data_IF_847281348226
#
_entry.id   IF_847281348226
#
_cell.length_a   1.000
_cell.length_b   1.000
_cell.length_c   1.000
_cell.angle_alpha   90.00
_cell.angle_beta   90.00
_cell.angle_gamma   90.00
#
_symmetry.space_group_name_H-M   'P 1'
#
loop_
_entity.id
_entity.type
_entity.pdbx_description
1 polymer ?
#
# COMPACT_ATOMS: atom_id res chain seq x y z
N UNK A 1 -10.34 -50.94 -23.57
CA UNK A 1 -9.51 -49.52 -23.55
C UNK A 1 -10.34 -48.34 -23.43
N UNK A 2 -11.36 -48.10 -22.94
CA UNK A 2 -11.68 -46.43 -22.88
C UNK A 2 -11.32 -45.61 -22.04
N UNK A 3 -11.08 -44.68 -21.94
CA UNK A 3 -10.94 -44.05 -21.26
C UNK A 3 -11.99 -42.86 -20.42
N UNK A 4 -11.63 -43.01 -19.34
CA UNK A 4 -12.70 -42.38 -18.28
C UNK A 4 -12.70 -40.74 -18.88
N UNK A 5 -13.91 -40.23 -19.02
CA UNK A 5 -14.11 -38.48 -19.01
C UNK A 5 -14.10 -38.27 -17.23
N UNK A 6 -12.94 -36.94 -16.82
CA UNK A 6 -13.41 -36.65 -15.76
C UNK A 6 -14.78 -35.67 -15.46
N UNK A 7 -15.23 -35.94 -14.38
CA UNK A 7 -16.13 -35.53 -13.97
C UNK A 7 -16.18 -34.55 -12.91
N UNK A 8 -14.85 -33.87 -13.05
CA UNK A 8 -14.37 -32.62 -11.48
C UNK A 8 -14.67 -31.38 -11.52
N UNK A 9 -15.40 -30.74 -12.87
CA UNK A 9 -14.96 -29.78 -13.07
C UNK A 9 -16.54 -28.79 -12.59
N UNK A 10 -17.75 -29.73 -12.00
CA UNK A 10 -18.60 -29.11 -11.82
C UNK A 10 -19.04 -28.98 -10.10
N UNK A 11 -18.20 -29.54 -9.43
CA UNK A 11 -18.58 -29.63 -8.12
C UNK A 11 -17.65 -28.50 -7.68
N UNK A 12 -16.59 -28.04 -8.09
CA UNK A 12 -15.89 -26.65 -7.96
C UNK A 12 -16.18 -25.90 -7.43
N UNK A 13 -17.01 -25.63 -8.85
CA UNK A 13 -18.14 -24.15 -8.65
C UNK A 13 -18.63 -23.65 -7.75
N UNK A 14 -18.85 -24.75 -6.79
CA UNK A 14 -19.88 -25.05 -6.06
C UNK A 14 -19.53 -24.58 -4.30
N UNK A 15 -18.57 -25.23 -4.40
CA UNK A 15 -17.63 -25.05 -2.90
C UNK A 15 -16.69 -24.07 -2.94
N UNK A 16 -16.68 -23.17 -3.86
CA UNK A 16 -15.93 -21.77 -4.39
C UNK A 16 -17.01 -21.16 -3.76
N UNK A 17 -18.41 -20.96 -4.40
CA UNK A 17 -19.49 -19.80 -3.77
C UNK A 17 -19.36 -19.88 -2.41
N UNK A 18 -19.57 -21.03 -1.46
CA UNK A 18 -20.10 -21.28 -0.57
C UNK A 18 -18.85 -20.81 0.86
N UNK A 19 -17.41 -21.14 0.63
CA UNK A 19 -16.57 -19.89 0.91
C UNK A 19 -15.57 -18.59 0.57
N UNK A 20 -16.34 -18.50 -0.49
CA UNK A 20 -16.09 -16.89 -0.85
C UNK A 20 -17.25 -16.04 0.10
N UNK A 21 -18.74 -16.86 0.47
CA UNK A 21 -19.47 -16.17 1.13
C UNK A 21 -19.27 -16.01 2.39
N UNK A 22 -18.26 -17.32 3.23
CA UNK A 22 -18.25 -17.14 4.39
C UNK A 22 -16.80 -16.01 4.82
N UNK A 23 -16.01 -16.23 3.62
CA UNK A 23 -14.48 -15.52 3.44
C UNK A 23 -15.41 -13.30 3.86
N UNK A 24 -16.59 -13.69 3.02
CA UNK A 24 -17.02 -11.92 2.95
C UNK A 24 -17.99 -11.69 4.45
N UNK A 25 -18.30 -13.20 4.70
CA UNK A 25 -19.03 -12.46 6.15
C UNK A 25 -17.90 -12.26 7.16
N UNK A 26 -16.46 -13.30 7.35
CA UNK A 26 -15.33 -12.83 8.04
C UNK A 26 -14.72 -11.57 7.44
N UNK A 27 -14.84 -11.02 6.10
CA UNK A 27 -14.72 -9.79 6.29
C UNK A 27 -15.25 -8.31 6.92
N UNK A 28 -16.68 -8.82 6.96
CA UNK A 28 -17.69 -7.81 7.70
C UNK A 28 -17.28 -7.91 9.06
N UNK A 29 -16.78 -8.95 9.84
CA UNK A 29 -16.46 -9.17 11.30
C UNK A 29 -14.85 -8.60 11.73
N UNK A 30 -13.89 -8.54 10.71
CA UNK A 30 -12.84 -8.42 11.02
C UNK A 30 -12.30 -6.52 10.86
N UNK A 31 -13.49 -6.06 9.89
CA UNK A 31 -13.26 -4.66 9.78
C UNK A 31 -13.94 -3.78 10.53
N UNK A 32 -15.03 -4.74 11.91
CA UNK A 32 -15.37 -3.67 12.70
C UNK A 32 -14.54 -3.35 14.16
N UNK A 33 -13.02 -3.90 14.38
CA UNK A 33 -12.05 -4.08 15.40
C UNK A 33 -11.17 -2.63 15.42
N UNK A 34 -10.85 -1.92 14.19
CA UNK A 34 -9.87 -0.47 14.50
C UNK A 34 -10.65 0.22 14.11
N UNK A 35 -12.25 0.82 14.33
CA UNK A 35 -12.74 2.36 14.15
C UNK A 35 -12.38 3.29 15.15
N UNK A 36 -10.92 4.26 14.77
CA UNK A 36 -10.81 5.58 15.51
C UNK A 36 -11.47 6.66 15.39
N UNK A 37 -12.83 6.70 16.14
CA UNK A 37 -13.53 7.85 16.10
C UNK A 37 -12.63 8.92 17.06
N UNK A 38 -12.49 10.10 16.20
CA UNK A 38 -11.67 11.24 16.60
C UNK A 38 -12.62 12.28 17.04
N UNK A 39 -12.66 12.86 18.77
CA UNK A 39 -13.94 13.29 19.18
C UNK A 39 -13.41 15.10 18.72
N UNK A 40 -14.31 15.83 18.71
CA UNK A 40 -13.93 17.18 18.07
C UNK A 40 -13.24 17.69 18.82
N UNK A 41 -12.36 18.51 18.61
CA UNK A 41 -11.26 19.67 19.03
C UNK A 41 -12.54 20.63 19.56
N UNK A 42 -12.78 21.41 21.07
CA UNK A 42 -13.44 22.55 21.40
C UNK A 42 -13.20 24.16 20.39
N UNK A 43 -12.68 23.69 19.15
CA UNK A 43 -12.05 25.05 18.09
C UNK A 43 -12.76 24.95 17.13
N UNK A 44 -13.61 25.69 16.19
CA UNK A 44 -14.33 25.59 14.91
C UNK A 44 -13.46 24.92 13.84
N UNK A 45 -12.98 23.72 13.84
CA UNK A 45 -12.34 22.75 13.39
C UNK A 45 -12.64 21.76 12.58
N UNK A 46 -12.14 21.10 11.28
CA UNK A 46 -12.59 20.52 10.53
C UNK A 46 -12.64 18.66 11.66
N UNK A 47 -13.42 18.30 11.63
CA UNK A 47 -13.18 16.87 12.57
C UNK A 47 -12.76 15.52 11.26
N UNK A 48 -11.90 14.69 11.71
CA UNK A 48 -11.33 13.68 11.01
C UNK A 48 -11.77 12.73 11.61
N UNK A 49 -12.23 11.84 10.33
CA UNK A 49 -13.01 10.44 11.04
C UNK A 49 -11.27 9.52 9.88
N UNK A 50 -11.05 8.42 10.95
CA UNK A 50 -9.89 7.76 10.64
C UNK A 50 -10.12 6.33 10.41
N UNK A 51 -10.29 5.70 9.79
CA UNK A 51 -10.54 4.38 9.34
C UNK A 51 -9.80 3.35 8.74
N UNK A 52 -9.18 2.00 9.04
CA UNK A 52 -8.08 1.14 8.46
C UNK A 52 -8.28 -0.41 8.43
N UNK A 53 -8.16 -0.87 7.37
CA UNK A 53 -8.05 -2.19 7.15
C UNK A 53 -7.04 -2.82 6.90
N UNK A 54 -6.57 -3.94 7.21
CA UNK A 54 -5.55 -4.90 6.77
C UNK A 54 -6.34 -6.33 6.42
N UNK A 55 -5.95 -6.63 5.30
CA UNK A 55 -6.41 -8.38 5.13
C UNK A 55 -5.84 -8.82 4.49
N UNK A 56 -4.81 -10.31 5.07
CA UNK A 56 -3.93 -11.27 4.23
C UNK A 56 -4.52 -12.26 3.31
N UNK A 57 -4.28 -11.89 2.00
CA UNK A 57 -4.32 -12.70 0.90
C UNK A 57 -3.69 -13.72 0.82
N UNK A 58 -4.05 -14.51 -0.42
CA UNK A 58 -4.36 -16.36 -0.75
C UNK A 58 -3.16 -16.69 -2.03
N UNK A 59 -2.18 -17.49 -1.39
CA UNK A 59 -1.44 -18.16 -2.50
C UNK A 59 -1.95 -19.10 -3.63
N UNK A 60 -3.55 -19.48 -3.27
CA UNK A 60 -4.08 -20.16 -3.71
C UNK A 60 -5.56 -20.20 -3.16
N UNK A 61 -6.31 -20.75 -3.79
CA UNK A 61 -7.80 -20.79 -3.61
C UNK A 61 -8.11 -21.99 -1.68
N UNK A 62 -8.37 -20.73 -0.45
CA UNK A 62 -8.47 -21.58 0.10
C UNK A 62 -7.38 -21.40 1.33
N UNK A 63 -5.83 -21.33 0.53
CA UNK A 63 -4.66 -21.12 1.59
C UNK A 63 -4.23 -19.29 1.93
N UNK A 64 -4.54 -19.19 2.73
CA UNK A 64 -4.13 -17.64 3.32
C UNK A 64 -2.57 -17.67 3.60
N UNK A 65 -1.94 -16.35 2.88
CA UNK A 65 -0.34 -16.27 3.03
C UNK A 65 -0.52 -15.64 4.39
N UNK A 66 0.78 -15.54 5.28
CA UNK A 66 0.96 -14.36 6.14
C UNK A 66 1.22 -13.47 5.44
N UNK A 67 -0.10 -12.51 6.33
CA UNK A 67 -0.06 -10.80 5.50
C UNK A 67 1.10 -9.96 5.95
N UNK A 68 1.78 -9.21 4.88
CA UNK A 68 2.99 -8.78 4.72
C UNK A 68 2.75 -7.33 4.81
N UNK A 69 1.63 -7.13 4.90
CA UNK A 69 1.25 -5.57 5.04
C UNK A 69 1.39 -5.13 6.59
N UNK A 70 2.32 -3.64 6.62
CA UNK A 70 1.62 -3.18 7.93
C UNK A 70 1.17 -1.71 7.95
N UNK A 71 0.36 -1.37 9.00
CA UNK A 71 0.28 0.73 9.23
C UNK A 71 0.45 0.90 10.15
N UNK A 72 0.42 2.65 10.73
CA UNK A 72 0.22 3.04 11.77
C UNK A 72 -0.46 4.26 11.39
N UNK A 73 -0.39 4.40 12.74
CA UNK A 73 -1.43 5.61 12.73
C UNK A 73 -1.26 6.00 14.26
N UNK A 74 -0.26 7.32 14.04
CA UNK A 74 0.11 8.07 15.30
C UNK A 74 -0.84 9.21 15.12
N UNK A 75 -1.43 9.81 16.60
CA UNK A 75 -2.15 10.73 16.46
C UNK A 75 -1.49 11.60 17.38
N UNK A 76 -1.78 13.01 17.31
CA UNK A 76 -1.05 14.36 18.53
C UNK A 76 0.43 14.27 18.26
N UNK A 77 0.76 13.51 16.69
CA UNK A 77 2.21 13.73 16.32
C UNK A 77 3.10 14.94 16.71
N UNK A 78 4.66 14.59 17.08
CA UNK A 78 5.12 15.75 17.64
C UNK A 78 4.42 16.87 18.98
N UNK A 79 3.33 15.86 19.26
CA UNK A 79 2.78 16.61 20.47
C UNK A 79 1.80 17.48 19.90
N UNK A 80 1.49 17.85 18.73
CA UNK A 80 0.32 18.97 17.86
C UNK A 80 -0.85 18.03 17.64
N UNK A 81 -1.77 18.36 18.83
CA UNK A 81 -3.00 17.89 18.88
C UNK A 81 -4.07 17.90 17.58
N UNK A 82 -3.47 18.24 16.56
CA UNK A 82 -4.01 18.45 14.95
C UNK A 82 -2.92 17.78 14.20
N UNK A 83 -2.10 17.15 14.62
CA UNK A 83 -1.39 16.57 13.57
C UNK A 83 -0.96 14.87 13.58
N UNK A 84 -1.79 14.18 12.67
CA UNK A 84 -1.12 13.01 12.56
C UNK A 84 -0.77 12.50 11.42
N UNK A 85 0.17 11.31 11.92
CA UNK A 85 1.32 10.67 11.18
C UNK A 85 1.05 9.59 11.04
N UNK A 86 0.93 8.97 9.48
CA UNK A 86 -0.73 7.91 8.86
C UNK A 86 0.57 7.27 7.89
N UNK A 87 0.36 5.71 8.18
CA UNK A 87 1.86 5.34 6.49
C UNK A 87 1.27 3.76 7.40
N UNK A 88 1.29 3.29 5.71
CA UNK A 88 1.10 2.40 5.31
C UNK A 88 2.57 1.50 4.79
N UNK A 89 2.77 0.15 4.81
CA UNK A 89 3.86 -0.53 4.46
C UNK A 89 3.39 -2.04 4.19
N UNK A 90 4.19 -2.29 2.48
CA UNK A 90 3.59 -3.38 2.09
C UNK A 90 5.13 -3.97 1.78
N UNK A 91 4.95 -5.33 2.39
CA UNK A 91 5.92 -6.12 2.95
C UNK A 91 6.41 -6.92 1.36
N UNK A 92 7.35 -7.16 1.61
CA UNK A 92 8.01 -8.36 -0.01
C UNK A 92 8.89 -9.20 0.19
N UNK A 93 8.88 -10.30 -0.37
CA UNK A 93 10.11 -11.48 0.27
C UNK A 93 9.58 -12.29 1.32
N UNK A 94 10.68 -13.20 1.79
CA UNK A 94 10.77 -13.91 2.56
C UNK A 94 10.10 -13.56 4.19
N UNK A 95 10.68 -12.19 4.20
CA UNK A 95 11.03 -11.51 5.78
C UNK A 95 9.94 -10.33 5.78
N UNK A 96 9.29 -10.37 4.58
CA UNK A 96 8.87 -8.67 4.29
C UNK A 96 7.99 -8.54 5.65
N UNK A 97 7.23 -9.79 6.30
CA UNK A 97 6.58 -8.82 7.05
C UNK A 97 7.47 -8.42 8.47
N UNK A 98 8.31 -9.00 8.83
CA UNK A 98 8.94 -8.40 9.83
C UNK A 98 9.72 -7.28 9.42
N UNK A 99 9.88 -6.67 7.83
CA UNK A 99 10.46 -5.57 7.56
C UNK A 99 9.25 -4.71 7.75
N UNK A 100 8.38 -4.81 6.93
CA UNK A 100 7.23 -3.72 7.25
C UNK A 100 6.51 -3.48 8.79
N UNK A 101 6.43 -4.41 9.31
CA UNK A 101 6.10 -4.61 10.59
C UNK A 101 7.49 -3.56 11.62
N UNK A 102 8.40 -3.48 11.36
CA UNK A 102 9.63 -2.96 11.92
C UNK A 102 9.69 -1.62 11.56
N UNK A 103 9.65 -1.20 10.02
CA UNK A 103 9.54 0.02 9.57
C UNK A 103 8.02 0.97 10.05
N UNK A 104 7.01 -0.06 9.92
CA UNK A 104 5.71 0.80 10.34
C UNK A 104 5.66 1.19 12.26
N UNK A 105 6.44 0.36 12.71
CA UNK A 105 6.70 0.82 14.66
C UNK A 105 8.19 1.60 14.64
N UNK A 106 8.88 1.47 13.87
CA UNK A 106 9.87 2.39 14.26
C UNK A 106 10.03 4.00 13.93
N UNK A 107 9.77 4.02 12.19
CA UNK A 107 9.36 5.09 11.34
C UNK A 107 8.85 6.47 12.19
N UNK A 108 8.09 6.28 12.75
CA UNK A 108 7.21 7.52 13.50
C UNK A 108 8.57 7.66 14.88
N UNK A 109 9.06 6.76 14.91
CA UNK A 109 10.28 7.45 16.43
C UNK A 109 11.07 8.28 15.89
N UNK A 110 11.48 7.78 14.59
CA UNK A 110 13.06 8.62 14.43
C UNK A 110 12.79 10.22 13.54
N UNK A 111 11.44 10.19 13.62
CA UNK A 111 11.35 11.50 12.50
C UNK A 111 10.59 12.27 13.85
N UNK A 112 11.66 13.57 13.80
CA UNK A 112 11.75 14.62 14.86
C UNK A 112 11.20 16.38 14.56
N UNK A 113 10.55 16.49 13.25
CA UNK A 113 10.39 17.36 12.99
C UNK A 113 9.34 17.28 11.70
N UNK A 114 8.83 18.03 10.61
CA UNK A 114 8.18 17.59 9.77
C UNK A 114 9.21 18.53 7.75
N UNK A 115 10.23 18.71 8.35
CA UNK A 115 11.31 19.09 7.22
C UNK A 115 11.64 17.75 5.95
N UNK A 116 11.50 18.25 5.32
CA UNK A 116 12.23 17.28 4.22
C UNK A 116 13.38 16.83 4.58
N UNK A 117 14.19 17.08 5.27
CA UNK A 117 15.25 16.82 5.55
C UNK A 117 15.27 15.80 6.51
N UNK A 118 14.31 15.85 7.88
CA UNK A 118 13.64 15.05 8.99
C UNK A 118 13.39 13.56 8.29
N UNK A 119 12.11 13.74 7.19
CA UNK A 119 11.78 13.11 6.45
C UNK A 119 12.69 11.70 6.09
N UNK A 120 13.21 12.25 5.15
CA UNK A 120 14.59 11.32 4.42
C UNK A 120 15.37 10.97 5.06
N UNK A 121 16.14 11.77 6.00
CA UNK A 121 16.51 10.73 7.36
C UNK A 121 15.87 10.21 8.28
N UNK A 122 14.85 10.13 8.45
CA UNK A 122 13.92 8.84 9.01
C UNK A 122 14.02 7.94 8.26
N UNK A 123 13.35 7.90 6.79
CA UNK A 123 13.59 7.08 6.08
C UNK A 123 14.90 5.91 5.65
N UNK A 124 15.82 7.15 5.61
CA UNK A 124 16.80 6.60 5.61
C UNK A 124 18.07 5.62 6.32
N UNK A 125 17.99 6.00 7.78
CA UNK A 125 17.46 5.30 9.24
C UNK A 125 17.24 3.81 9.23
N UNK A 126 16.29 3.75 8.73
CA UNK A 126 15.23 2.82 8.58
C UNK A 126 15.91 1.91 8.01
N UNK A 127 16.54 2.28 6.15
CA UNK A 127 17.15 1.30 5.58
C UNK A 127 18.80 0.89 6.54
N UNK A 128 19.08 1.79 6.99
CA UNK A 128 20.59 1.79 7.44
C UNK A 128 20.78 0.79 8.79
N UNK A 129 19.23 0.99 9.57
CA UNK A 129 19.34 -0.23 11.26
C UNK A 129 19.16 -1.39 10.05
N UNK A 130 18.32 -1.39 8.86
CA UNK A 130 17.99 -3.23 8.66
C UNK A 130 19.10 -3.57 7.87
N UNK A 131 19.98 -2.71 7.33
CA UNK A 131 21.16 -3.15 7.19
C UNK A 131 22.60 -3.41 7.92
N UNK A 132 22.26 -3.26 9.35
CA UNK A 132 23.58 -3.29 10.23
C UNK A 132 23.70 -4.76 10.48
N UNK A 133 25.25 -5.78 10.42
CA UNK A 133 25.41 -6.60 10.85
C UNK A 133 24.63 -6.73 11.80
N UNK A 134 24.07 -6.40 12.93
CA UNK A 134 23.42 -6.88 14.61
C UNK A 134 21.92 -7.22 14.03
N UNK A 135 21.38 -6.56 12.89
CA UNK A 135 19.90 -6.92 12.24
C UNK A 135 19.79 -8.55 12.47
N UNK A 136 18.62 -8.62 12.76
CA UNK A 136 18.05 -9.89 13.14
C UNK A 136 17.45 -10.14 11.76
N UNK A 137 17.15 -9.35 10.88
CA UNK A 137 15.99 -9.31 9.63
C UNK A 137 16.88 -9.46 8.49
N UNK A 138 17.35 -10.12 7.63
CA UNK A 138 17.70 -10.21 6.86
C UNK A 138 16.83 -9.43 5.46
N UNK A 139 17.56 -8.67 5.10
CA UNK A 139 17.19 -7.31 4.03
C UNK A 139 17.40 -7.46 2.92
N UNK A 140 18.20 -8.91 2.53
CA UNK A 140 18.85 -8.54 0.98
C UNK A 140 18.07 -8.88 0.45
N UNK A 141 16.64 -9.87 -0.23
CA UNK A 141 16.16 -10.31 -0.79
C UNK A 141 14.21 -9.74 -0.33
N UNK A 142 14.53 -9.06 0.74
CA UNK A 142 13.49 -8.79 1.58
C UNK A 142 12.99 -7.01 1.77
N UNK A 143 11.98 -6.39 1.82
CA UNK A 143 11.72 -5.05 1.83
C UNK A 143 10.05 -4.89 2.18
N UNK A 144 10.43 -3.25 2.21
CA UNK A 144 8.93 -3.00 1.94
C UNK A 144 8.71 -1.69 1.17
N UNK A 145 7.47 -2.09 0.80
CA UNK A 145 7.22 -0.06 0.66
C UNK A 145 7.23 1.27 2.03
N UNK A 146 6.99 2.47 1.73
CA UNK A 146 6.54 2.95 2.78
C UNK A 146 5.95 4.16 2.00
N UNK A 147 4.43 3.95 2.58
CA UNK A 147 3.83 5.41 1.51
C UNK A 147 3.21 6.08 3.06
N UNK A 148 3.64 7.25 4.26
CA UNK A 148 3.27 7.56 4.98
C UNK A 148 2.87 9.36 4.24
N UNK A 149 1.71 9.74 5.45
CA UNK A 149 1.03 11.45 5.52
C UNK A 149 1.00 11.89 6.57
N UNK A 150 1.66 12.98 6.53
CA UNK A 150 1.06 13.41 7.85
C UNK A 150 0.39 14.76 7.71
N UNK A 151 -1.01 14.70 8.20
CA UNK A 151 -1.95 15.25 7.89
C UNK A 151 -2.34 16.40 9.38
N UNK A 152 -2.02 17.42 8.75
CA UNK A 152 -3.04 18.74 9.74
C UNK A 152 -4.25 19.36 9.10
N UNK A 153 -4.95 20.03 9.69
CA UNK A 153 -6.01 20.90 9.51
C UNK A 153 -6.16 21.52 8.35
N UNK A 154 -4.68 22.13 8.03
CA UNK A 154 -4.54 23.55 6.98
C UNK A 154 -3.73 22.87 5.66
N UNK A 155 -3.12 21.27 5.83
CA UNK A 155 -2.24 20.80 4.31
C UNK A 155 -2.09 19.47 4.62
N UNK A 156 -1.40 18.74 3.83
CA UNK A 156 -0.90 17.53 4.13
C UNK A 156 0.60 17.31 3.54
N UNK A 157 1.60 16.46 3.95
CA UNK A 157 2.46 16.09 3.51
C UNK A 157 2.84 14.95 3.27
N UNK A 158 3.21 14.53 1.84
CA UNK A 158 3.08 13.03 1.68
C UNK A 158 4.91 12.64 1.68
N UNK A 159 5.27 11.52 2.30
CA UNK A 159 6.37 10.93 1.57
C UNK A 159 6.07 9.40 1.38
N UNK A 160 6.60 9.10 0.05
CA UNK A 160 6.61 7.59 -0.54
C UNK A 160 8.02 7.08 -0.93
N UNK A 161 7.65 6.13 -1.12
CA UNK A 161 8.93 4.77 -1.28
C UNK A 161 7.96 3.84 -1.39
N UNK A 162 8.31 3.95 -3.23
CA UNK A 162 7.70 2.47 -3.25
C UNK A 162 6.15 2.75 -4.51
N UNK A 163 5.26 1.32 -4.20
CA UNK A 163 4.14 1.73 -5.44
C UNK A 163 3.21 1.40 -4.73
N UNK A 164 3.00 1.27 -3.21
CA UNK A 164 1.96 1.82 -2.31
C UNK A 164 1.42 3.83 -2.82
N UNK A 165 0.06 3.88 -2.76
CA UNK A 165 -0.04 5.06 -2.82
C UNK A 165 -1.16 5.74 -2.36
N UNK A 166 -1.13 6.89 -2.28
CA UNK A 166 -1.90 8.10 -0.79
C UNK A 166 -2.84 8.65 -2.74
N UNK A 167 -3.95 8.81 -2.18
CA UNK A 167 -4.52 10.16 -3.11
C UNK A 167 -5.42 11.15 -2.10
N UNK A 168 -5.70 12.11 -2.79
CA UNK A 168 -6.86 13.17 -1.86
C UNK A 168 -8.17 13.40 -2.86
N UNK A 169 -9.44 13.17 -2.16
CA UNK A 169 -10.68 13.44 -3.18
C UNK A 169 -11.01 14.81 -2.91
N UNK A 170 -11.29 15.80 -3.69
CA UNK A 170 -11.51 17.24 -4.34
C UNK A 170 -13.01 17.63 -4.54
N UNK A 171 -13.87 17.82 -3.93
CA UNK A 171 -14.85 18.58 -4.81
C UNK A 171 -14.82 19.87 -5.46
N UNK A 172 -14.70 19.76 -6.25
CA UNK A 172 -15.19 21.15 -7.30
C UNK A 172 -15.65 21.07 -8.76
N UNK A 173 -16.57 22.05 -8.38
CA UNK A 173 -17.58 22.61 -9.69
C UNK A 173 -18.87 21.38 -9.70
N UNK A 174 -19.00 20.71 -8.90
CA UNK A 174 -20.38 19.82 -8.46
C UNK A 174 -19.60 18.21 -8.98
N UNK A 175 -18.05 18.31 -8.98
CA UNK A 175 -17.64 16.75 -9.50
C UNK A 175 -16.45 16.19 -8.40
N UNK A 176 -16.19 15.44 -7.59
CA UNK A 176 -15.10 14.47 -7.31
C UNK A 176 -14.29 14.25 -8.23
N UNK A 177 -12.82 14.89 -7.85
CA UNK A 177 -11.66 14.44 -8.38
C UNK A 177 -10.41 13.91 -7.63
N UNK A 178 -9.82 12.69 -8.17
CA UNK A 178 -8.34 12.59 -7.37
C UNK A 178 -7.20 13.27 -7.66
N UNK A 179 -6.73 13.79 -6.51
CA UNK A 179 -5.15 14.36 -6.38
C UNK A 179 -4.47 13.27 -5.88
N UNK A 180 -3.40 12.90 -6.71
CA UNK A 180 -2.56 11.72 -6.41
C UNK A 180 -1.30 12.77 -5.27
N UNK A 181 -1.16 11.99 -4.13
CA UNK A 181 -0.35 12.71 -3.04
C UNK A 181 1.03 11.65 -3.17
N UNK A 182 1.25 10.80 -3.82
CA UNK A 182 2.42 10.21 -4.29
C UNK A 182 1.92 9.89 -5.45
N UNK A 183 3.69 9.79 -6.84
CA UNK A 183 3.59 8.51 -7.51
C UNK A 183 4.17 7.44 -7.23
N UNK A 184 3.42 6.40 -7.80
CA UNK A 184 4.18 5.01 -7.71
C UNK A 184 5.58 4.93 -7.79
N UNK A 185 6.33 4.62 -7.28
CA UNK A 185 7.73 3.93 -8.36
C UNK A 185 7.82 2.80 -8.93
N UNK A 186 7.29 3.01 -9.96
CA UNK A 186 7.75 1.12 -10.85
C UNK A 186 9.18 1.78 -11.84
N UNK A 187 9.65 0.89 -12.02
CA UNK A 187 11.23 0.88 -13.00
C UNK A 187 10.80 1.29 -14.02
N UNK A 188 9.63 1.59 -14.56
CA UNK A 188 9.16 2.48 -15.87
C UNK A 188 9.36 3.97 -16.12
N UNK A 189 9.20 4.14 -14.94
CA UNK A 189 9.38 6.08 -15.08
C UNK A 189 10.51 6.51 -15.55
N UNK A 190 10.83 7.47 -16.37
CA UNK A 190 11.65 7.60 -16.77
C UNK A 190 13.01 8.22 -16.10
N UNK A 191 12.76 8.87 -14.47
CA UNK A 191 13.91 9.23 -14.15
C UNK A 191 14.78 8.00 -13.29
N UNK A 192 13.63 7.07 -12.96
CA UNK A 192 13.50 5.72 -12.13
C UNK A 192 14.34 4.65 -12.66
N UNK A 193 13.95 4.56 -14.41
CA UNK A 193 14.80 3.73 -15.15
C UNK A 193 16.28 4.46 -15.48
N UNK A 194 16.28 5.28 -15.35
CA UNK A 194 17.58 6.04 -15.69
C UNK A 194 18.44 5.82 -14.84
N UNK A 195 18.13 6.07 -13.59
CA UNK A 195 19.19 5.88 -12.09
C UNK A 195 19.36 3.89 -12.37
N UNK A 196 18.56 3.18 -12.34
CA UNK A 196 19.02 1.79 -12.20
C UNK A 196 19.70 1.52 -13.48
N UNK A 197 19.43 1.66 -14.53
CA UNK A 197 20.61 1.76 -15.46
C UNK A 197 22.08 2.06 -15.50
N UNK A 198 21.78 3.52 -15.30
CA UNK A 198 22.78 3.88 -14.77
C UNK A 198 24.09 3.52 -13.46
N UNK A 199 23.65 2.69 -13.01
CA UNK A 199 24.00 1.82 -11.84
C UNK A 199 24.36 0.38 -12.29
N UNK A 200 23.96 -0.05 -13.35
CA UNK A 200 24.31 -1.30 -13.95
C UNK A 200 23.06 -2.24 -13.99
N UNK A 201 21.90 -1.86 -13.45
CA UNK A 201 20.41 -3.00 -13.15
C UNK A 201 20.30 -3.06 -14.75
N UNK A 202 19.25 -3.86 -14.39
CA UNK A 202 18.39 -4.30 -15.82
C UNK A 202 17.25 -3.98 -15.67
N UNK A 203 16.02 -3.65 -16.52
CA UNK A 203 14.90 -3.46 -16.45
C UNK A 203 14.32 -4.45 -17.60
N UNK A 204 13.49 -5.46 -16.85
CA UNK A 204 12.85 -6.37 -17.95
C UNK A 204 11.37 -7.29 -17.08
N UNK A 205 11.09 -7.80 -18.05
CA UNK A 205 9.81 -8.51 -17.15
C UNK A 205 10.30 -9.82 -17.09
N UNK A 206 9.67 -10.58 -16.27
CA UNK A 206 10.20 -12.25 -15.89
C UNK A 206 9.36 -13.13 -17.18
N UNK A 207 10.65 -13.93 -17.39
CA UNK A 207 10.50 -15.07 -18.19
C UNK A 207 10.36 -16.31 -17.87
N UNK A 208 9.15 -17.08 -18.28
CA UNK A 208 8.80 -17.88 -17.97
C UNK A 208 8.90 -19.41 -18.71
N UNK A 209 10.37 -19.72 -18.42
CA UNK A 209 10.75 -20.67 -19.43
C UNK A 209 9.67 -22.05 -19.97
N UNK A 210 8.43 -22.57 -19.09
CA UNK A 210 7.49 -23.28 -19.06
C UNK A 210 6.47 -22.73 -19.77
N UNK A 211 6.17 -21.36 -19.93
CA UNK A 211 5.73 -20.82 -20.61
C UNK A 211 6.24 -20.45 -22.05
N UNK A 212 7.01 -20.56 -21.77
CA UNK A 212 8.18 -19.90 -22.91
C UNK A 212 6.98 -18.15 -23.44
N UNK A 213 7.14 -17.41 -22.75
CA UNK A 213 6.92 -16.22 -22.40
C UNK A 213 6.88 -15.15 -21.58
N UNK A 214 7.09 -13.66 -21.61
CA UNK A 214 7.76 -12.52 -20.80
C UNK A 214 6.08 -12.57 -19.83
N UNK A 215 5.93 -12.82 -18.49
CA UNK A 215 4.82 -12.26 -17.61
C UNK A 215 5.21 -11.17 -16.63
N UNK A 216 3.87 -10.76 -16.13
CA UNK A 216 3.99 -9.96 -15.37
C UNK A 216 4.76 -8.61 -15.58
N UNK A 217 5.01 -7.83 -14.47
CA UNK A 217 5.49 -6.06 -14.75
C UNK A 217 7.03 -6.00 -15.07
N UNK A 218 7.88 -4.97 -16.05
CA UNK A 218 8.59 -4.95 -15.34
C UNK A 218 8.99 -5.13 -14.15
N UNK A 219 10.61 -5.47 -14.02
CA UNK A 219 11.29 -5.87 -13.01
C UNK A 219 12.88 -5.38 -12.97
N UNK A 220 13.47 -5.30 -11.70
CA UNK A 220 14.67 -4.59 -11.45
C UNK A 220 15.50 -6.15 -11.52
N UNK A 221 16.64 -6.27 -12.09
CA UNK A 221 17.88 -7.07 -12.39
C UNK A 221 18.89 -6.76 -11.84
N UNK A 222 19.76 -7.17 -11.28
CA UNK A 222 21.29 -7.73 -11.10
C UNK A 222 21.40 -8.21 -12.76
N UNK A 223 23.22 -7.32 -13.47
CA UNK A 223 23.73 -7.56 -14.61
C UNK A 223 23.52 -8.77 -15.24
N UNK A 224 23.81 -10.06 -14.39
CA UNK A 224 24.50 -10.63 -15.26
C UNK A 224 23.48 -12.03 -13.89
N UNK A 225 22.47 -11.70 -13.50
CA UNK A 225 21.96 -12.62 -12.30
C UNK A 225 20.18 -12.49 -12.39
N UNK A 226 19.07 -13.48 -12.17
CA UNK A 226 18.15 -13.62 -12.31
C UNK A 226 17.39 -12.95 -11.19
N UNK A 227 18.25 -12.23 -10.02
CA UNK A 227 17.99 -11.88 -8.83
C UNK A 227 17.71 -10.10 -8.86
N UNK A 228 17.57 -9.16 -7.87
CA UNK A 228 16.12 -9.93 -6.93
C UNK A 228 14.50 -9.76 -7.49
N UNK A 229 14.82 -9.51 -8.63
CA UNK A 229 13.40 -9.28 -9.74
C UNK A 229 12.16 -8.28 -8.87
N UNK A 230 13.24 -7.04 -8.63
CA UNK A 230 11.58 -6.48 -7.59
C UNK A 230 11.23 -5.69 -8.75
N UNK A 231 9.89 -5.57 -8.43
CA UNK A 231 9.35 -5.22 -9.06
C UNK A 231 8.77 -3.64 -8.75
N UNK A 232 9.14 -2.92 -8.40
CA UNK A 232 9.22 -1.43 -7.50
C UNK A 232 11.06 -0.96 -7.41
N UNK A 233 10.94 0.91 -8.26
CA UNK A 233 12.24 1.07 -8.03
C UNK A 233 13.07 2.12 -6.92
N UNK A 234 11.97 2.27 -5.64
CA UNK A 234 12.11 2.45 -4.59
C UNK A 234 11.88 1.63 -3.60
N UNK A 235 12.46 1.18 -2.36
CA UNK A 235 12.33 -0.14 -1.38
C UNK A 235 12.98 0.95 -0.07
N UNK A 236 12.38 0.03 1.31
CA UNK A 236 13.02 0.43 2.68
C UNK A 236 13.80 -1.79 2.69
N UNK A 237 14.56 -1.97 2.59
CA UNK A 237 14.91 -3.15 2.76
C UNK A 237 16.07 -3.35 1.43
N UNK A 238 15.55 -4.86 0.73
CA UNK A 238 16.23 -5.21 -0.57
C UNK A 238 17.71 -4.68 -0.58
N UNK A 239 18.96 -4.63 0.15
CA UNK A 239 20.41 -4.25 0.03
C UNK A 239 20.94 -4.83 -1.07
N UNK A 240 20.59 -6.11 -1.74
CA UNK A 240 20.77 -6.19 -3.16
C UNK A 240 20.58 -5.80 -4.22
N UNK A 241 19.19 -5.23 -4.16
CA UNK A 241 18.44 -4.19 -5.08
C UNK A 241 19.04 -2.66 -5.29
N UNK A 242 19.52 -2.47 -4.02
CA UNK A 242 20.15 -1.06 -3.61
C UNK A 242 21.80 -0.75 -3.76
N UNK A 243 22.40 -2.02 -4.84
CA UNK A 243 23.57 -2.04 -5.46
C UNK A 243 23.22 -2.14 -6.87
N UNK A 244 22.07 -2.03 -7.66
CA UNK A 244 21.96 -1.78 -8.82
C UNK A 244 20.87 -0.56 -9.06
N UNK A 245 21.02 0.64 -8.15
CA UNK A 245 20.11 1.77 -7.67
C UNK A 245 18.60 1.78 -7.62
N UNK A 246 18.48 0.98 -6.87
CA UNK A 246 17.14 0.89 -5.89
C UNK A 246 17.71 2.23 -5.00
N UNK A 247 16.84 2.97 -3.90
CA UNK A 247 16.82 3.92 -3.33
C UNK A 247 15.65 3.52 -2.25
N UNK A 248 16.16 4.47 -0.77
CA UNK A 248 15.21 4.33 0.04
C UNK A 248 14.77 5.72 0.82
N UNK A 249 15.09 6.55 -0.45
CA UNK A 249 15.10 8.74 -0.57
C UNK A 249 13.19 8.56 -0.51
N UNK A 250 12.64 9.15 0.14
CA UNK A 250 10.81 9.26 -0.54
C UNK A 250 10.91 9.91 -1.40
N UNK A 251 9.89 10.19 -1.99
CA UNK A 251 9.73 11.30 -2.78
C UNK A 251 8.65 12.09 -1.79
N UNK A 252 9.11 13.73 -1.77
CA UNK A 252 8.05 14.11 -0.34
C UNK A 252 7.11 15.27 -1.67
N UNK A 253 5.85 15.44 -1.13
CA UNK A 253 5.07 16.19 -2.03
C UNK A 253 4.60 16.87 -1.03
N UNK A 254 3.88 18.30 -0.90
CA UNK A 254 3.02 18.95 -0.05
C UNK A 254 2.06 19.86 -0.39
N UNK A 255 1.02 19.74 0.38
CA UNK A 255 -0.36 20.18 -1.08
C UNK A 255 -1.20 21.07 0.58
N UNK A 256 -0.85 22.30 0.29
CA UNK A 256 -1.97 22.89 1.12
C UNK A 256 -3.92 22.86 0.92
N UNK A 257 -4.51 22.53 1.75
CA UNK A 257 -5.93 22.68 1.84
C UNK A 257 -6.52 24.11 1.39
N UNK A 258 -7.43 24.08 0.71
CA UNK A 258 -8.25 25.45 0.28
C UNK A 258 -9.81 24.99 0.52
N UNK A 259 -10.13 24.51 1.66
CA UNK A 259 -11.43 24.25 1.80
C UNK A 259 -12.52 22.85 0.65
N UNK A 260 -11.79 22.57 -0.01
CA UNK A 260 -12.83 21.53 -0.93
C UNK A 260 -12.04 20.00 -0.66
N UNK A 261 -11.21 19.85 -0.10
CA UNK A 261 -10.84 18.40 0.31
C UNK A 261 -12.13 17.76 0.93
N UNK A 262 -11.99 16.43 0.86
CA UNK A 262 -12.94 15.69 1.20
C UNK A 262 -12.73 14.46 1.75
N UNK A 263 -11.50 14.00 1.91
CA UNK A 263 -10.86 12.54 1.78
C UNK A 263 -9.70 11.96 1.35
N UNK A 264 -8.73 11.44 2.13
CA UNK A 264 -8.07 10.58 1.60
C UNK A 264 -8.24 9.20 1.81
N UNK A 265 -7.22 8.85 0.94
CA UNK A 265 -7.27 7.09 1.04
C UNK A 265 -5.53 7.05 0.76
N UNK A 266 -4.95 6.19 1.55
CA UNK A 266 -3.81 5.71 1.40
C UNK A 266 -4.09 3.43 1.32
N UNK A 267 -3.44 3.14 0.41
CA UNK A 267 -3.85 1.78 0.51
C UNK A 267 -2.20 1.10 -0.10
N UNK A 268 -1.77 0.02 -0.03
CA UNK A 268 -1.10 -0.93 -0.78
C UNK A 268 -1.60 -1.22 -2.26
N UNK A 269 -0.70 -1.82 -3.22
CA UNK A 269 -0.83 -2.32 -4.30
C UNK A 269 -2.22 -3.59 -4.25
N UNK A 270 -2.50 -3.59 -2.77
CA UNK A 270 -3.74 -4.97 -3.10
C UNK A 270 -4.54 -4.17 -3.47
N UNK A 271 -5.09 -2.73 -3.24
CA UNK A 271 -6.01 -1.89 -4.08
C UNK A 271 -5.66 -1.23 -5.33
N UNK A 272 -4.60 -1.13 -5.41
CA UNK A 272 -4.02 -0.13 -6.84
C UNK A 272 -3.94 -0.94 -7.96
N UNK A 273 -3.97 -1.99 -7.77
CA UNK A 273 -3.02 -2.61 -9.25
C UNK A 273 -4.89 -2.94 -9.96
N UNK A 274 -5.99 -3.58 -9.56
CA UNK A 274 -7.38 -2.88 -9.93
C UNK A 274 -8.04 -1.68 -9.82
N UNK A 275 -7.92 -1.28 -9.21
CA UNK A 275 -8.48 -0.32 -8.75
C UNK A 275 -7.94 1.17 -8.90
N UNK A 276 -8.21 2.45 -10.14
CA UNK A 276 -7.56 3.45 -9.97
C UNK A 276 -8.32 4.47 -9.56
N UNK A 277 -7.47 5.66 -9.39
CA UNK A 277 -7.40 6.62 -7.66
C UNK A 277 -8.78 7.16 -8.21
N UNK A 278 -9.58 7.22 -9.35
CA UNK A 278 -10.97 8.14 -9.72
C UNK A 278 -12.02 7.20 -9.33
N UNK A 279 -11.65 5.83 -9.46
CA UNK A 279 -12.60 4.61 -9.28
C UNK A 279 -12.58 4.48 -7.59
N UNK A 280 -11.58 4.69 -6.77
CA UNK A 280 -11.50 4.80 -6.11
C UNK A 280 -12.38 5.30 -5.49
N UNK A 281 -12.34 6.98 -5.79
CA UNK A 281 -13.36 8.03 -5.12
C UNK A 281 -14.75 7.59 -5.48
N UNK A 282 -15.18 7.56 -6.72
CA UNK A 282 -16.29 6.69 -7.08
C UNK A 282 -17.32 5.96 -6.42
N UNK A 283 -15.96 5.09 -5.74
CA UNK A 283 -16.44 4.15 -4.82
C UNK A 283 -16.73 4.51 -2.95
N UNK A 284 -15.97 5.55 -3.03
CA UNK A 284 -16.14 6.06 -1.32
C UNK A 284 -16.89 7.15 -1.37
N UNK A 285 -17.23 7.82 -2.52
CA UNK A 285 -17.57 9.34 -2.58
C UNK A 285 -19.21 9.48 -1.58
N UNK A 286 -19.90 8.26 -1.79
CA UNK A 286 -21.45 8.20 -1.51
C UNK A 286 -21.82 7.61 0.11
N UNK A 287 -20.56 7.04 0.69
CA UNK A 287 -20.32 7.16 2.06
C UNK A 287 -19.60 7.96 2.49
N UNK A 288 -19.06 8.83 2.08
CA UNK A 288 -18.93 10.43 2.24
C UNK A 288 -20.19 11.45 2.63
N UNK A 289 -20.80 10.70 1.45
CA UNK A 289 -21.91 12.01 1.48
C UNK A 289 -23.20 11.42 2.73
N UNK A 290 -23.24 10.20 2.45
CA UNK A 290 -24.49 9.60 3.21
C UNK A 290 -24.06 9.45 4.93
N UNK A 291 -24.11 10.37 5.50
CA UNK A 291 -23.56 9.76 7.05
C UNK A 291 -22.01 9.92 7.40
N UNK A 292 -21.10 10.41 6.85
CA UNK A 292 -19.95 10.16 6.35
C UNK A 292 -19.17 8.77 7.34
N UNK A 293 -19.79 7.91 6.22
CA UNK A 293 -19.34 6.63 7.15
C UNK A 293 -18.67 6.07 6.18
N UNK A 294 -17.36 6.62 7.15
CA UNK A 294 -15.72 6.08 6.43
C UNK A 294 -15.46 4.51 6.77
N UNK A 295 -16.50 3.68 7.71
CA UNK A 295 -15.96 2.07 7.80
C UNK A 295 -16.50 1.79 6.64
N UNK A 296 -18.21 1.86 5.96
CA UNK A 296 -18.69 1.34 5.18
C UNK A 296 -18.46 1.28 3.79
N UNK A 297 -17.60 2.68 3.51
CA UNK A 297 -16.66 3.20 2.45
C UNK A 297 -15.11 2.20 1.89
N UNK A 298 -14.36 2.44 3.38
CA UNK A 298 -13.38 1.56 3.48
C UNK A 298 -13.87 -0.07 3.46
N UNK A 299 -15.09 -0.44 3.75
CA UNK A 299 -15.27 -1.74 3.20
C UNK A 299 -15.80 -2.35 2.12
N UNK A 300 -16.56 -0.93 1.35
CA UNK A 300 -16.56 -1.57 0.00
C UNK A 300 -15.42 -1.26 -1.15
N UNK A 301 -14.85 -0.47 -0.63
CA UNK A 301 -13.16 -0.54 -1.39
C UNK A 301 -12.78 -1.79 -1.15
N UNK A 302 -12.24 -2.32 -0.15
CA UNK A 302 -11.58 -3.61 0.05
C UNK A 302 -12.19 -4.87 -0.67
N UNK A 303 -13.80 -4.63 -0.24
CA UNK A 303 -14.52 -5.97 -1.00
C UNK A 303 -14.23 -5.73 -2.75
N UNK A 304 -14.81 -4.76 -3.18
CA UNK A 304 -14.32 -4.39 -4.56
C UNK A 304 -12.78 -5.24 -4.99
N UNK A 305 -11.81 -4.76 -4.19
CA UNK A 305 -10.49 -4.95 -4.67
C UNK A 305 -10.22 -6.57 -4.44
N UNK A 306 -10.69 -7.31 -3.65
CA UNK A 306 -10.73 -8.60 -3.30
C UNK A 306 -11.30 -9.27 -4.44
N UNK A 307 -12.98 -8.60 -4.67
CA UNK A 307 -13.83 -9.34 -5.81
C UNK A 307 -12.63 -9.60 -7.03
N UNK A 308 -12.22 -8.31 -8.01
CA UNK A 308 -11.52 -8.16 -8.48
C UNK A 308 -10.09 -9.26 -9.00
N UNK A 309 -9.61 -9.48 -7.66
CA UNK A 309 -8.52 -10.10 -7.40
C UNK A 309 -8.83 -11.69 -7.69
N UNK A 310 -9.89 -11.74 -7.18
CA UNK A 310 -10.27 -13.43 -7.46
C UNK A 310 -11.20 -13.56 -8.94
N UNK A 311 -11.22 -12.72 -9.49
CA UNK A 311 -11.17 -12.50 -11.32
C UNK A 311 -10.20 -12.96 -12.10
N UNK A 312 -9.40 -11.83 -11.75
CA UNK A 312 -8.00 -11.57 -12.73
C UNK A 312 -6.72 -12.89 -12.00
N UNK A 313 -6.77 -13.28 -10.89
CA UNK A 313 -5.47 -13.68 -10.62
C UNK A 313 -5.98 -14.99 -9.77
N UNK A 314 -5.21 -16.17 -9.82
CA UNK A 314 -5.41 -17.34 -8.77
C UNK A 314 -5.06 -16.95 -7.34
N UNK A 315 -4.21 -16.09 -7.41
CA UNK A 315 -3.93 -15.58 -5.93
C UNK A 315 -4.26 -13.94 -5.60
N UNK A 316 -4.89 -13.94 -4.48
CA UNK A 316 -4.66 -13.04 -4.02
C UNK A 316 -3.84 -11.61 -3.00
N UNK A 317 -3.36 -10.42 -3.46
CA UNK A 317 -2.18 -9.47 -2.38
C UNK A 317 -2.79 -9.59 -1.33
N UNK A 318 -2.05 -9.34 0.02
CA UNK A 318 -2.52 -8.67 0.89
C UNK A 318 -3.34 -7.22 0.51
N UNK A 319 -4.12 -6.90 1.57
CA UNK A 319 -5.18 -5.61 0.50
C UNK A 319 -5.26 -4.63 1.92
N UNK A 320 -4.18 -3.17 2.54
CA UNK A 320 -4.44 -2.50 3.57
C UNK A 320 -5.05 -1.18 2.82
N UNK A 321 -5.33 -0.68 3.35
CA UNK A 321 -6.30 0.62 3.14
C UNK A 321 -6.51 1.11 4.69
N UNK A 322 -6.00 2.85 4.16
CA UNK A 322 -6.71 3.73 5.20
C UNK A 322 -7.44 4.75 4.67
N UNK A 323 -8.65 5.08 5.05
CA UNK A 323 -9.72 5.83 5.24
C UNK A 323 -9.40 7.47 5.97
N UNK A 324 -9.83 8.21 5.55
CA UNK A 324 -9.10 10.01 6.57
C UNK A 324 -10.58 10.94 5.57
N UNK A 325 -12.01 11.03 6.28
CA UNK A 325 -12.70 11.62 6.14
C UNK A 325 -12.71 13.15 7.00
N UNK A 326 -12.77 14.53 6.29
CA UNK A 326 -12.65 15.68 6.95
C UNK A 326 -14.10 16.70 6.87
N UNK A 327 -14.62 16.44 8.02
CA UNK A 327 -15.56 17.38 7.98
C UNK A 327 -15.40 19.25 7.58
#
# INVERSE_FOLDING_TARGET
MFQAMDFTLVDKKYHNKKQSISILGQLSKNLLKDSVIIEKPKVNKKVMKINSCTLAGYTAPGIQKINQDNFFIKKDFLNKPEHFYIGICDGHGMQGHLISEYVSKNLPIFLNDISDESIKNAYLTMQNLLQNENSKIDSSLSGTTCTSIIVSLNNVICANVGDSRAILARYENGVYNATNLSRDHKPTESDEMKRILSNGGRIKQYYDEKLNEYIGPERIWLKNSEIPGLAMSRSIGDSIAHSVGVISVPEILKFDFIGNEKFIVIASDGIWEYIDSDECIKIIKDYYENNMDAVGGLNALVKEAFKRWKIEEDNIDDITAIVIFFE
#
